data_IF_834430123129
#
_entry.id   IF_834430123129
#
_cell.length_a   1.000
_cell.length_b   1.000
_cell.length_c   1.000
_cell.angle_alpha   90.00
_cell.angle_beta   90.00
_cell.angle_gamma   90.00
#
_symmetry.space_group_name_H-M   'P 1'
#
loop_
_entity.id
_entity.type
_entity.pdbx_description
1 polymer ?
#
# COMPACT_ATOMS: atom_id res chain seq x y z
N UNK A 1 -8.14 12.10 2.22
CA UNK A 1 -7.95 11.40 1.01
C UNK A 1 -7.84 9.88 1.67
N UNK A 2 -8.32 8.98 0.80
CA UNK A 2 -8.41 7.26 1.45
C UNK A 2 -6.40 6.49 0.66
N UNK A 3 -6.31 5.80 1.88
CA UNK A 3 -5.50 5.07 1.67
C UNK A 3 -5.22 3.82 1.94
N UNK A 4 -5.24 2.84 1.49
CA UNK A 4 -5.53 1.92 1.78
C UNK A 4 -4.33 1.02 1.77
N UNK A 5 -3.29 0.01 3.06
CA UNK A 5 -2.11 -0.47 2.91
C UNK A 5 -2.51 -1.52 3.25
N UNK A 6 -2.10 -2.66 2.39
CA UNK A 6 -2.16 -4.08 2.77
C UNK A 6 -0.69 -5.07 3.05
N UNK A 7 -1.21 -5.43 3.93
CA UNK A 7 0.46 -6.22 5.15
C UNK A 7 0.84 -5.15 6.03
N UNK A 8 0.78 -5.34 7.03
CA UNK A 8 0.56 -5.04 8.54
C UNK A 8 2.20 -5.61 9.17
N UNK A 9 3.01 -5.81 8.55
CA UNK A 9 4.43 -6.31 9.06
C UNK A 9 5.29 -5.12 8.88
N UNK A 10 6.11 -5.24 9.19
CA UNK A 10 7.10 -3.86 9.95
C UNK A 10 7.20 -2.48 9.17
N UNK A 11 7.05 -3.02 7.89
CA UNK A 11 6.96 -1.75 6.83
C UNK A 11 5.66 -1.03 6.81
N UNK A 12 4.70 -1.74 6.65
CA UNK A 12 3.03 -1.44 6.73
C UNK A 12 2.65 -1.16 7.66
N UNK A 13 2.90 -1.31 8.87
CA UNK A 13 2.88 -0.85 10.35
C UNK A 13 3.32 0.19 10.53
N UNK A 14 4.74 0.39 9.63
CA UNK A 14 5.19 1.64 10.00
C UNK A 14 4.61 2.75 9.09
N UNK A 15 4.97 2.84 8.37
CA UNK A 15 3.86 3.43 7.30
C UNK A 15 2.50 3.96 7.77
N UNK A 16 1.90 2.87 8.20
CA UNK A 16 0.51 3.52 8.67
C UNK A 16 0.47 4.39 9.84
N UNK A 17 1.91 4.03 10.58
CA UNK A 17 1.87 4.93 11.83
C UNK A 17 2.06 6.10 11.34
N UNK A 18 3.15 6.98 10.82
CA UNK A 18 3.55 8.06 10.17
C UNK A 18 2.48 8.51 9.23
N UNK A 19 1.41 7.82 8.71
CA UNK A 19 0.55 8.13 7.16
C UNK A 19 -0.77 8.95 8.23
N UNK A 20 -1.11 8.06 9.48
CA UNK A 20 -2.35 8.28 10.36
C UNK A 20 -1.48 9.23 10.89
N UNK A 21 -0.89 10.43 11.58
CA UNK A 21 -0.06 11.39 11.91
C UNK A 21 -0.72 12.83 10.66
N UNK A 22 -1.17 12.16 9.38
CA UNK A 22 -1.21 12.97 8.14
C UNK A 22 -2.71 13.50 7.99
N UNK A 23 -3.86 13.07 8.72
CA UNK A 23 -4.69 13.35 9.05
C UNK A 23 -5.73 12.56 7.69
N UNK A 24 -5.40 11.66 6.95
CA UNK A 24 -5.72 10.51 6.04
C UNK A 24 -6.25 10.02 6.50
N UNK A 25 -7.53 9.17 5.80
CA UNK A 25 -8.13 8.27 5.98
C UNK A 25 -7.55 6.94 5.40
N UNK A 26 -7.03 6.27 6.60
CA UNK A 26 -6.26 4.93 6.46
C UNK A 26 -7.12 3.51 6.85
N UNK A 27 -7.02 2.97 6.10
CA UNK A 27 -7.54 1.38 5.78
C UNK A 27 -6.45 0.70 6.05
N UNK A 28 -6.09 -0.64 6.81
CA UNK A 28 -4.93 -1.55 6.97
C UNK A 28 -5.54 -2.56 6.76
N UNK A 29 -5.62 -3.60 6.02
CA UNK A 29 -5.51 -4.98 5.55
C UNK A 29 -4.59 -5.70 5.98
N UNK A 30 -4.21 -6.85 6.11
CA UNK A 30 -3.67 -7.93 6.69
C UNK A 30 -4.82 -9.29 7.23
N UNK A 31 -4.33 -10.11 7.59
CA UNK A 31 -4.77 -11.68 7.78
C UNK A 31 -4.10 -11.52 9.04
N UNK A 32 -3.37 -11.00 9.83
CA UNK A 32 -2.83 -11.22 11.37
C UNK A 32 -3.89 -10.31 12.16
N UNK A 33 -5.11 -10.84 12.60
CA UNK A 33 -6.01 -9.99 13.56
C UNK A 33 -4.97 -9.50 14.53
N UNK A 34 -3.90 -10.32 15.51
CA UNK A 34 -3.59 -9.57 16.50
C UNK A 34 -2.80 -8.02 16.21
N UNK A 35 -1.86 -8.43 15.31
CA UNK A 35 -1.09 -6.85 14.35
C UNK A 35 -2.51 -5.97 14.44
N UNK A 36 -3.32 -6.48 13.63
CA UNK A 36 -4.50 -5.06 13.49
C UNK A 36 -5.23 -4.44 14.90
N UNK A 37 -5.33 -5.27 15.55
CA UNK A 37 -5.90 -5.01 16.92
C UNK A 37 -5.13 -4.00 17.64
N UNK A 38 -3.78 -4.27 17.54
CA UNK A 38 -2.89 -3.50 18.19
C UNK A 38 -2.82 -2.34 17.69
N UNK A 39 -2.29 -2.01 16.28
CA UNK A 39 -2.87 -0.89 15.53
C UNK A 39 -4.06 -0.02 15.63
N UNK A 40 -4.93 -0.89 15.36
CA UNK A 40 -6.19 0.02 15.21
C UNK A 40 -6.22 0.44 17.09
N UNK A 41 -5.95 -0.05 18.07
CA UNK A 41 -6.32 0.51 19.49
C UNK A 41 -5.29 1.52 19.60
N UNK A 42 -4.14 1.74 18.81
CA UNK A 42 -3.16 2.99 19.37
C UNK A 42 -3.23 4.25 18.49
N UNK A 43 -3.38 3.63 17.01
CA UNK A 43 -3.21 4.52 15.88
C UNK A 43 -5.06 5.19 15.50
N UNK A 44 -4.74 6.25 14.97
CA UNK A 44 -6.23 6.72 13.77
C UNK A 44 -6.27 5.89 13.03
N UNK A 45 -6.99 4.84 12.91
CA UNK A 45 -6.88 4.15 11.41
C UNK A 45 -7.76 3.05 11.65
N UNK A 46 -8.66 2.65 10.15
CA UNK A 46 -9.34 1.59 10.31
C UNK A 46 -8.58 0.35 9.86
N UNK A 47 -8.65 -0.48 10.28
CA UNK A 47 -8.06 -2.30 9.95
C UNK A 47 -9.43 -3.46 9.68
N UNK A 48 -8.51 -4.23 8.52
CA UNK A 48 -10.08 -5.44 8.17
C UNK A 48 -8.98 -6.45 8.29
N UNK A 49 -9.99 -7.69 8.59
CA UNK A 49 -8.76 -8.69 8.77
C UNK A 49 -9.50 -9.27 7.68
N UNK A 50 -8.17 -9.73 6.71
CA UNK A 50 -8.38 -10.73 5.53
C UNK A 50 -7.01 -10.73 4.59
N UNK A 51 -7.23 -11.68 3.61
CA UNK A 51 -5.91 -11.47 2.93
C UNK A 51 -5.65 -10.51 1.85
N UNK A 52 -4.20 -9.84 1.91
CA UNK A 52 -3.94 -9.07 0.67
C UNK A 52 -4.30 -9.28 -0.82
N UNK A 53 -4.65 -10.37 -0.89
CA UNK A 53 -4.51 -10.94 -2.54
C UNK A 53 -5.93 -11.81 -2.82
N UNK A 54 -6.53 -11.45 -1.85
CA UNK A 54 -8.45 -11.45 -1.95
C UNK A 54 -9.31 -10.39 -2.37
N UNK A 55 -10.34 -10.63 -4.03
CA UNK A 55 -11.02 -9.92 -3.56
C UNK A 55 -11.73 -9.27 -2.46
N UNK A 56 -12.21 -10.39 -2.08
CA UNK A 56 -13.11 -9.82 -1.16
C UNK A 56 -12.76 -9.10 0.59
N UNK A 57 -11.29 -9.15 0.29
CA UNK A 57 -10.80 -8.84 1.78
C UNK A 57 -10.88 -7.11 1.01
N UNK A 58 -10.37 -7.04 -0.02
CA UNK A 58 -10.00 -5.84 -0.83
C UNK A 58 -11.02 -5.05 -1.01
N UNK A 59 -12.11 -5.86 -1.28
CA UNK A 59 -13.06 -4.66 -1.56
C UNK A 59 -13.90 -4.26 0.23
N UNK A 60 -14.05 -5.47 1.07
CA UNK A 60 -14.05 -4.71 2.40
C UNK A 60 -13.15 -3.49 2.84
N UNK A 61 -11.94 -3.55 2.38
CA UNK A 61 -10.59 -2.64 2.88
C UNK A 61 -11.05 -1.17 1.99
N UNK A 62 -11.84 -1.55 1.26
CA UNK A 62 -12.54 -0.29 0.69
C UNK A 62 -11.25 0.36 -1.03
N UNK A 63 -10.82 -0.96 -1.48
CA UNK A 63 -9.67 -0.39 -2.27
C UNK A 63 -10.91 -0.09 -3.71
N UNK A 64 -12.23 -0.38 -3.54
CA UNK A 64 -12.19 0.01 -5.15
C UNK A 64 -12.38 1.37 -5.14
N UNK A 65 -12.78 1.99 -3.94
CA UNK A 65 -12.57 3.73 -4.02
C UNK A 65 -11.60 4.52 -3.55
N UNK A 66 -10.17 3.97 -3.66
CA UNK A 66 -9.55 4.73 -2.83
C UNK A 66 -8.33 5.41 -3.79
N UNK A 67 -8.00 6.31 -3.34
CA UNK A 67 -6.88 7.35 -3.97
C UNK A 67 -5.79 6.61 -4.27
N UNK A 68 -5.39 5.82 -2.65
CA UNK A 68 -4.05 5.55 -3.00
C UNK A 68 -3.59 4.11 -2.16
N UNK A 69 -3.74 2.71 -3.17
CA UNK A 69 -3.54 1.66 -2.50
C UNK A 69 -1.85 1.13 -2.37
N UNK A 70 -1.25 0.73 -1.52
CA UNK A 70 -0.24 0.21 -1.05
C UNK A 70 0.15 -1.02 -0.88
N UNK A 71 0.51 -1.95 -1.24
CA UNK A 71 0.86 -3.22 -0.88
C UNK A 71 2.56 -3.54 -0.85
N UNK A 72 2.58 -3.77 0.80
CA UNK A 72 4.18 -3.75 1.26
C UNK A 72 4.51 -4.85 2.03
N UNK A 73 3.31 -6.24 1.66
CA UNK A 73 3.58 -7.52 2.40
C UNK A 73 5.10 -8.03 2.33
N UNK A 74 5.55 -8.73 2.81
CA UNK A 74 6.72 -9.42 2.41
C UNK A 74 7.47 -9.98 0.92
N UNK A 75 6.23 -10.56 0.47
CA UNK A 75 6.28 -11.18 -0.91
C UNK A 75 6.16 -10.32 -1.93
N UNK A 76 6.59 -10.06 -3.15
CA UNK A 76 7.02 -8.90 -3.74
C UNK A 76 5.85 -9.42 -5.05
N UNK A 77 5.29 -11.26 -5.18
CA UNK A 77 4.45 -11.36 -6.20
C UNK A 77 2.94 -11.08 -5.57
N UNK A 78 2.81 -11.04 -4.46
CA UNK A 78 1.72 -11.08 -3.14
C UNK A 78 1.42 -9.71 -3.87
N UNK A 79 2.04 -8.63 -3.75
CA UNK A 79 1.74 -6.77 -3.51
C UNK A 79 1.08 -6.59 -5.05
N UNK A 80 2.07 -7.95 -6.41
CA UNK A 80 1.77 -7.55 -7.52
C UNK A 80 0.35 -7.72 -7.88
N UNK A 81 -0.05 -8.93 -7.26
CA UNK A 81 -1.16 -9.48 -7.10
C UNK A 81 -2.40 -8.50 -6.42
N UNK A 82 -1.81 -8.19 -5.15
CA UNK A 82 -2.91 -7.07 -4.28
C UNK A 82 -3.15 -5.99 -5.33
N UNK A 83 -1.94 -5.02 -6.00
CA UNK A 83 -2.44 -4.08 -6.73
C UNK A 83 -2.97 -4.40 -8.22
N UNK A 84 -3.08 -5.44 -8.71
CA UNK A 84 -3.80 -5.86 -9.70
C UNK A 84 -5.10 -6.16 -9.26
N UNK A 85 -5.42 -6.39 -8.54
CA UNK A 85 -6.80 -6.35 -7.64
C UNK A 85 -7.71 -5.37 -7.57
N UNK A 86 -6.85 -4.50 -7.06
CA UNK A 86 -6.83 -3.17 -6.58
C UNK A 86 -6.88 -2.40 -7.42
N UNK A 87 -6.68 -2.22 -8.56
CA UNK A 87 -6.62 -1.70 -9.95
C UNK A 87 -7.96 -1.87 -10.29
N UNK A 88 -8.08 -2.96 -10.93
CA UNK A 88 -9.70 -3.96 -10.89
C UNK A 88 -10.48 -3.19 -10.52
N UNK A 89 -10.61 -3.04 -9.35
CA UNK A 89 -11.59 -2.77 -8.31
C UNK A 89 -11.89 -1.42 -8.62
N UNK A 90 -10.94 -0.44 -8.76
CA UNK A 90 -10.94 1.02 -9.23
C UNK A 90 -10.15 1.68 -8.33
N UNK A 91 -9.29 1.25 -7.90
CA UNK A 91 -8.01 2.40 -7.05
C UNK A 91 -7.36 3.26 -7.93
N UNK A 92 -7.48 4.23 -7.46
CA UNK A 92 -6.86 5.23 -8.57
C UNK A 92 -5.26 5.28 -8.87
N UNK A 93 -4.33 5.06 -7.59
CA UNK A 93 -2.94 4.99 -7.69
C UNK A 93 -2.54 3.58 -7.18
N UNK A 94 -2.03 2.80 -7.32
CA UNK A 94 -1.32 2.04 -6.83
C UNK A 94 0.32 1.39 -7.18
N UNK A 95 0.42 1.25 -5.77
CA UNK A 95 1.77 0.82 -5.44
C UNK A 95 2.40 0.00 -4.70
N UNK A 96 3.50 -0.74 -5.19
CA UNK A 96 3.65 -2.23 -4.83
C UNK A 96 5.07 -2.11 -4.56
N UNK A 97 5.43 -2.85 -3.35
CA UNK A 97 6.70 -2.92 -2.60
C UNK A 97 7.48 -3.98 -3.40
N UNK A 98 8.67 -4.13 -3.88
CA UNK A 98 9.23 -5.15 -5.07
C UNK A 98 10.75 -5.58 -3.78
N UNK A 99 11.01 -6.67 -4.22
CA UNK A 99 12.49 -7.24 -4.42
C UNK A 99 13.62 -7.39 -5.06
N UNK A 100 13.10 -7.68 -6.43
CA UNK A 100 13.62 -7.71 -7.61
C UNK A 100 14.02 -6.78 -8.65
N UNK A 101 14.68 -6.39 -8.61
CA UNK A 101 15.11 -5.52 -9.82
C UNK A 101 14.54 -5.66 -11.23
N UNK A 102 13.83 -6.92 -11.98
CA UNK A 102 13.60 -7.43 -12.82
C UNK A 102 12.05 -6.28 -13.00
N UNK A 103 11.37 -6.22 -11.84
CA UNK A 103 10.23 -5.11 -12.08
C UNK A 103 10.73 -3.46 -12.21
N UNK A 104 11.82 -3.07 -12.20
CA UNK A 104 12.49 -1.60 -12.06
C UNK A 104 12.91 -1.75 -13.04
N UNK A 105 13.21 -2.59 -14.30
CA UNK A 105 13.82 -2.54 -15.64
C UNK A 105 13.39 -1.95 -16.67
N UNK A 106 13.42 -0.70 -16.97
CA UNK A 106 12.79 0.50 -17.92
C UNK A 106 12.26 -0.62 -19.00
N UNK A 107 12.99 -1.60 -19.38
CA UNK A 107 12.19 -2.70 -20.59
C UNK A 107 11.15 -3.02 -20.14
N UNK A 108 10.80 -3.21 -19.11
CA UNK A 108 9.78 -3.96 -18.32
C UNK A 108 8.37 -2.86 -18.07
N UNK A 109 8.89 -1.76 -18.08
CA UNK A 109 7.85 -0.74 -17.66
C UNK A 109 6.37 -0.82 -17.50
N UNK A 110 6.59 -0.91 -19.29
CA UNK A 110 4.69 -1.19 -19.81
C UNK A 110 4.22 -2.47 -19.32
N UNK A 111 4.82 -3.56 -19.15
CA UNK A 111 4.43 -4.95 -18.64
C UNK A 111 3.83 -4.87 -17.50
N UNK A 112 4.73 -4.29 -16.61
CA UNK A 112 4.37 -3.54 -14.96
C UNK A 112 2.93 -2.51 -14.96
N UNK A 113 2.91 -1.94 -15.45
CA UNK A 113 1.82 -0.83 -15.46
C UNK A 113 0.11 -1.54 -16.04
N UNK A 114 0.75 -2.63 -17.13
CA UNK A 114 -0.64 -3.30 -17.48
C UNK A 114 -1.17 -4.48 -16.50
N UNK A 115 -0.03 -4.97 -15.24
CA UNK A 115 -0.39 -5.30 -14.48
C UNK A 115 -1.23 -4.73 -13.50
N UNK A 116 -1.51 -3.18 -13.65
CA UNK A 116 -2.43 -2.63 -12.76
C UNK A 116 -1.20 -2.42 -11.41
N UNK A 117 -0.09 -1.92 -11.74
CA UNK A 117 1.22 -1.52 -11.04
C UNK A 117 1.33 -0.05 -10.81
N UNK A 118 1.00 0.44 -11.02
CA UNK A 118 1.26 2.42 -10.91
C UNK A 118 2.30 2.50 -10.37
N UNK A 119 3.25 2.44 -9.83
CA UNK A 119 4.53 2.65 -9.13
C UNK A 119 5.39 1.61 -8.61
N UNK A 120 6.29 1.14 -8.15
CA UNK A 120 7.06 0.42 -7.52
C UNK A 120 7.91 0.89 -6.22
N UNK A 121 8.21 0.31 -5.13
CA UNK A 121 9.77 0.84 -4.14
C UNK A 121 9.93 -0.45 -4.03
N UNK A 122 11.27 0.28 -3.65
CA UNK A 122 12.28 -1.00 -3.98
C UNK A 122 13.17 -1.18 -1.97
N UNK A 123 12.20 -1.69 -1.53
CA UNK A 123 12.75 -0.78 0.20
C UNK A 123 14.18 -1.57 0.67
N UNK A 124 14.43 -2.21 -0.19
CA UNK A 124 16.05 -2.30 0.62
C UNK A 124 17.12 -2.28 0.95
N UNK A 125 17.03 -0.42 0.54
CA UNK A 125 17.71 0.42 0.95
C UNK A 125 17.14 1.82 1.10
N UNK A 126 15.51 1.57 1.66
CA UNK A 126 14.89 2.39 2.33
C UNK A 126 14.09 1.87 3.17
N UNK A 127 14.27 3.26 4.38
CA UNK A 127 13.51 3.19 5.53
C UNK A 127 12.05 3.59 5.38
N UNK A 128 10.62 3.33 6.14
CA UNK A 128 9.78 3.37 6.04
C UNK A 128 9.57 5.37 5.71
N UNK A 129 10.32 5.61 6.75
CA UNK A 129 10.36 7.25 6.53
C UNK A 129 10.95 7.96 5.28
N UNK A 130 11.81 7.33 4.25
CA UNK A 130 12.31 7.53 3.24
C UNK A 130 11.10 6.85 2.27
N UNK A 131 10.36 5.74 2.11
CA UNK A 131 9.08 5.67 1.55
C UNK A 131 8.41 6.82 1.27
N UNK A 132 7.99 7.32 2.74
CA UNK A 132 6.80 8.55 2.90
C UNK A 132 7.29 9.65 2.26
N UNK A 133 8.48 9.88 2.33
CA UNK A 133 9.70 11.19 1.57
C UNK A 133 9.00 11.03 0.05
N UNK A 134 9.45 9.67 -0.40
CA UNK A 134 9.72 9.24 -1.77
C UNK A 134 8.00 9.14 -2.56
N UNK A 135 6.75 9.25 -1.80
CA UNK A 135 5.41 9.55 -2.29
C UNK A 135 5.31 11.05 -2.31
N UNK A 136 5.31 11.51 -0.92
CA UNK A 136 5.43 13.16 -0.87
C UNK A 136 5.89 14.14 -2.08
N UNK A 137 7.00 13.33 -2.47
CA UNK A 137 7.59 14.42 -3.41
C UNK A 137 7.12 13.84 -4.78
N UNK A 138 6.53 12.44 -4.75
CA UNK A 138 5.85 12.33 -6.49
C UNK A 138 4.37 12.27 -6.54
N UNK A 139 3.78 11.53 -5.71
CA UNK A 139 2.50 11.64 -5.66
C UNK A 139 1.18 12.48 -4.52
N UNK A 140 2.18 12.36 -3.26
CA UNK A 140 1.39 12.78 -1.88
C UNK A 140 1.59 14.07 -1.75
N UNK A 141 2.67 14.80 -2.21
CA UNK A 141 3.33 16.29 -2.31
C UNK A 141 1.89 16.88 -2.10
N UNK A 142 1.35 17.23 -2.39
CA UNK A 142 0.00 18.14 -2.85
C UNK A 142 -1.13 17.80 -2.08
N UNK A 143 -1.39 16.39 -1.09
CA UNK A 143 -2.17 16.43 -0.01
C UNK A 143 -1.17 16.95 1.06
N UNK A 144 0.00 16.57 1.34
CA UNK A 144 0.20 17.48 2.98
C UNK A 144 0.88 18.32 2.87
N UNK A 145 0.86 19.15 1.84
CA UNK A 145 1.08 20.74 2.15
C UNK A 145 -0.03 21.24 2.20
N UNK A 146 -0.95 20.91 2.88
CA UNK A 146 -1.98 21.84 3.11
C UNK A 146 -2.33 22.61 4.39
#
# INVERSE_FOLDING_TARGET
MKIVIAGAGEVGSHLAKLLSNEEQDIMLVDDNAERLAILDANYNLMTVVGSPTSFVGLREAGAGNCDLFIAVTPYETNNIVACSIAKNLGAKTTVARISTYDFMDPANESHVKRMGVDRLIYPEYLAAQEIINALKRTWVRNWFEL
#
